data_IF_610806665896
#
_entry.id   IF_610806665896
#
_cell.length_a   1.000
_cell.length_b   1.000
_cell.length_c   1.000
_cell.angle_alpha   90.00
_cell.angle_beta   90.00
_cell.angle_gamma   90.00
#
_symmetry.space_group_name_H-M   'P 1'
#
loop_
_entity.id
_entity.type
_entity.pdbx_description
1 polymer ?
#
# COMPACT_ATOMS: atom_id res chain seq x y z
N UNK A 1 18.74 0.98 12.09
CA UNK A 1 19.96 1.15 10.97
C UNK A 1 19.57 0.49 9.72
N UNK A 2 19.32 -0.94 9.19
CA UNK A 2 19.47 -1.31 7.57
C UNK A 2 18.12 -0.42 6.97
N UNK A 3 16.95 0.12 7.98
CA UNK A 3 16.15 0.79 7.03
C UNK A 3 17.14 2.45 6.56
N UNK A 4 17.80 2.67 7.23
CA UNK A 4 18.94 3.97 6.73
C UNK A 4 19.46 3.83 5.49
N UNK A 5 20.31 3.03 6.19
CA UNK A 5 21.17 2.15 5.07
C UNK A 5 20.61 1.97 3.81
N UNK A 6 19.94 1.55 3.44
CA UNK A 6 18.72 1.24 2.47
C UNK A 6 18.13 2.35 1.69
N UNK A 7 18.09 3.34 2.56
CA UNK A 7 17.43 4.49 1.92
C UNK A 7 18.77 5.72 1.50
N UNK A 8 19.34 5.53 1.97
CA UNK A 8 21.17 6.31 1.55
C UNK A 8 21.19 6.49 0.09
N UNK A 9 21.07 6.97 -0.72
CA UNK A 9 22.04 7.25 -1.94
C UNK A 9 22.79 9.06 -1.45
N UNK A 10 23.46 8.71 -2.61
CA UNK A 10 24.91 9.58 -2.81
C UNK A 10 23.79 10.84 -3.18
N UNK A 11 24.03 12.18 -2.79
CA UNK A 11 23.50 13.71 -3.21
C UNK A 11 21.88 13.33 -3.02
N UNK A 12 21.41 12.32 -2.87
CA UNK A 12 19.66 12.39 -2.63
C UNK A 12 19.01 12.85 -0.98
N UNK A 13 18.70 13.60 -0.51
CA UNK A 13 18.17 14.01 0.36
C UNK A 13 17.02 12.97 0.57
N UNK A 14 17.03 12.65 2.19
CA UNK A 14 16.57 11.47 3.09
C UNK A 14 15.86 12.15 4.37
N UNK A 15 14.45 11.96 5.09
CA UNK A 15 13.84 12.56 5.45
C UNK A 15 13.67 11.11 6.44
N UNK A 16 14.61 11.19 7.99
CA UNK A 16 14.91 10.73 9.01
C UNK A 16 13.55 10.44 9.41
N UNK A 17 12.69 11.10 9.97
CA UNK A 17 11.22 11.23 10.59
C UNK A 17 10.99 10.24 9.87
N UNK A 18 10.55 9.49 8.94
CA UNK A 18 10.33 8.85 8.02
C UNK A 18 10.71 7.38 8.44
N UNK A 19 12.10 7.24 8.31
CA UNK A 19 13.02 6.22 8.68
C UNK A 19 13.26 5.49 9.92
N UNK A 20 12.39 6.35 10.32
CA UNK A 20 12.91 5.67 11.87
C UNK A 20 11.58 5.29 12.21
N UNK A 21 10.20 6.08 12.30
CA UNK A 21 9.05 6.04 13.01
C UNK A 21 9.63 6.26 14.63
N UNK A 22 10.28 6.60 15.11
CA UNK A 22 10.76 6.62 16.39
C UNK A 22 10.06 7.70 17.23
N UNK A 23 10.48 7.67 18.67
CA UNK A 23 9.58 9.14 19.24
C UNK A 23 10.32 10.34 19.08
N UNK A 24 10.14 11.87 19.13
CA UNK A 24 10.25 12.73 18.40
C UNK A 24 11.41 12.87 19.26
N UNK A 25 12.39 12.64 20.32
CA UNK A 25 13.64 12.81 21.38
C UNK A 25 14.23 11.71 20.56
N UNK A 26 14.39 10.49 20.10
CA UNK A 26 15.36 9.59 19.54
C UNK A 26 15.21 9.85 18.23
N UNK A 27 14.94 10.77 17.01
CA UNK A 27 14.73 11.33 16.06
C UNK A 27 15.59 12.49 15.94
N UNK A 28 15.25 13.62 17.27
CA UNK A 28 16.24 14.70 17.12
C UNK A 28 17.48 14.24 17.46
N UNK A 29 17.98 13.70 18.61
CA UNK A 29 19.35 12.65 18.96
C UNK A 29 20.21 12.45 17.50
N UNK A 30 19.04 11.26 16.92
CA UNK A 30 19.91 10.77 15.07
C UNK A 30 20.44 11.56 14.61
N UNK A 31 19.21 12.84 14.26
CA UNK A 31 19.31 13.70 13.18
C UNK A 31 20.72 14.54 13.76
N UNK A 32 20.58 15.07 14.80
CA UNK A 32 21.96 15.70 15.02
C UNK A 32 23.21 15.36 15.30
N UNK A 33 23.64 13.90 15.32
CA UNK A 33 24.52 12.76 15.24
C UNK A 33 24.74 12.88 13.62
N UNK A 34 23.90 12.51 13.05
CA UNK A 34 24.39 12.49 11.68
C UNK A 34 25.02 13.65 11.32
N UNK A 35 24.13 14.25 11.48
CA UNK A 35 24.40 16.15 10.60
C UNK A 35 26.07 16.55 11.12
N UNK A 36 26.23 16.07 12.37
CA UNK A 36 27.74 16.57 12.78
C UNK A 36 28.72 14.92 12.34
N UNK A 37 28.20 14.23 11.58
CA UNK A 37 29.24 13.49 10.88
C UNK A 37 29.36 13.98 9.74
N UNK A 38 31.00 13.41 9.16
CA UNK A 38 31.36 14.51 8.27
C UNK A 38 31.45 13.82 6.99
N UNK A 39 30.11 12.85 6.64
CA UNK A 39 29.90 12.28 5.33
C UNK A 39 28.29 12.86 5.02
N UNK A 40 27.43 13.42 6.43
CA UNK A 40 26.75 14.07 6.46
C UNK A 40 25.74 15.87 6.69
N UNK A 41 25.04 16.07 5.78
CA UNK A 41 24.70 17.79 5.51
C UNK A 41 23.44 17.87 6.14
N UNK A 42 22.84 18.94 6.90
CA UNK A 42 21.79 19.59 6.64
C UNK A 42 21.39 20.01 4.85
N UNK A 43 20.52 19.32 5.04
CA UNK A 43 19.86 19.87 3.69
C UNK A 43 18.98 20.72 3.45
N UNK A 44 19.38 22.24 2.88
CA UNK A 44 18.65 22.90 3.06
C UNK A 44 17.31 23.41 1.68
N UNK A 45 16.45 22.54 1.86
CA UNK A 45 15.95 22.82 0.68
C UNK A 45 15.35 24.09 -0.26
N UNK A 46 15.87 24.53 -1.21
CA UNK A 46 15.32 25.73 -2.21
C UNK A 46 13.82 25.37 -2.58
N UNK A 47 13.19 24.27 -2.93
CA UNK A 47 12.15 23.67 -3.32
C UNK A 47 11.67 22.63 -3.11
N UNK A 48 10.50 22.21 -2.43
CA UNK A 48 9.93 20.94 -2.35
C UNK A 48 8.92 20.85 -2.82
N UNK A 49 8.69 20.33 -3.97
CA UNK A 49 7.82 19.92 -4.97
C UNK A 49 6.48 18.71 -4.51
N UNK A 50 5.82 18.75 -3.41
CA UNK A 50 4.58 17.95 -2.99
C UNK A 50 3.95 17.89 -4.49
N UNK A 51 4.12 16.93 -4.96
CA UNK A 51 3.18 16.70 -5.83
C UNK A 51 1.63 16.58 -5.83
N UNK A 52 1.38 17.29 -6.70
CA UNK A 52 -0.28 17.48 -5.98
C UNK A 52 -0.96 18.08 -4.59
N UNK A 53 -0.28 18.68 -3.87
CA UNK A 53 -0.82 19.20 -2.93
C UNK A 53 0.22 20.65 -2.34
N UNK A 54 -0.48 21.90 -2.80
CA UNK A 54 0.06 22.78 -2.14
C UNK A 54 -0.08 23.12 -0.43
N UNK A 55 0.34 22.10 0.18
CA UNK A 55 0.47 21.96 1.32
C UNK A 55 1.80 22.84 2.24
N UNK A 56 1.32 23.39 2.44
CA UNK A 56 2.77 24.46 3.50
C UNK A 56 3.48 23.59 4.40
N UNK A 57 4.93 23.41 3.89
CA UNK A 57 5.75 22.52 4.63
C UNK A 57 5.99 22.84 6.15
N UNK A 58 5.23 22.16 6.76
CA UNK A 58 5.52 22.40 8.74
C UNK A 58 6.46 22.66 8.61
N UNK A 59 7.27 23.84 9.23
CA UNK A 59 8.99 23.84 9.12
C UNK A 59 9.25 22.66 10.27
N UNK A 60 9.82 22.33 10.17
CA UNK A 60 10.35 21.24 11.53
C UNK A 60 11.05 19.80 10.95
N UNK A 61 10.89 19.82 9.29
CA UNK A 61 10.82 18.52 9.24
C UNK A 61 12.68 18.82 8.22
N UNK A 62 13.86 18.41 8.91
CA UNK A 62 14.88 18.13 8.64
C UNK A 62 14.92 17.25 7.50
N UNK A 63 15.82 17.52 6.34
CA UNK A 63 16.41 16.15 5.39
C UNK A 63 18.01 16.04 5.81
N UNK A 64 18.73 14.68 5.63
CA UNK A 64 19.88 15.25 5.66
C UNK A 64 20.52 14.46 4.25
N UNK A 65 21.39 15.06 3.19
CA UNK A 65 22.78 14.36 2.50
C UNK A 65 23.56 13.83 2.79
N UNK A 66 23.42 12.52 2.03
CA UNK A 66 24.52 11.99 2.15
C UNK A 66 25.75 12.12 1.08
N UNK A 67 27.30 12.47 1.49
CA UNK A 67 28.14 12.62 0.26
C UNK A 67 29.35 12.04 1.11
N UNK A 68 29.83 10.72 0.81
CA UNK A 68 30.26 9.89 1.13
C UNK A 68 32.31 11.07 1.12
N UNK A 69 32.10 11.63 -0.54
CA UNK A 69 33.31 11.80 -1.47
C UNK A 69 33.70 13.33 -1.60
N UNK A 70 32.89 13.43 -0.35
CA UNK A 70 32.94 15.63 0.00
C UNK A 70 32.07 15.47 1.40
N UNK A 71 33.42 14.79 2.36
CA UNK A 71 33.15 14.44 3.84
C UNK A 71 33.41 16.10 4.01
N UNK A 72 33.02 17.05 5.24
CA UNK A 72 33.05 18.02 5.91
C UNK A 72 33.88 17.74 7.00
N UNK A 73 34.44 18.44 8.27
CA UNK A 73 34.99 18.63 9.09
C UNK A 73 33.86 18.03 10.38
N UNK A 74 34.67 17.34 11.05
CA UNK A 74 33.92 16.59 12.02
C UNK A 74 33.51 17.12 13.24
N UNK A 75 32.25 16.67 13.66
CA UNK A 75 31.79 17.55 14.77
C UNK A 75 31.48 18.69 14.71
N UNK A 76 30.81 19.42 13.54
CA UNK A 76 30.51 20.52 12.75
C UNK A 76 29.15 20.40 12.39
N UNK A 77 28.06 20.92 11.79
CA UNK A 77 26.95 20.57 10.98
C UNK A 77 26.57 21.35 10.00
N UNK A 78 26.57 21.19 8.79
CA UNK A 78 27.18 22.02 7.97
C UNK A 78 25.32 21.88 6.81
N UNK A 79 25.38 22.97 6.21
CA UNK A 79 24.14 23.03 5.58
C UNK A 79 24.63 22.92 4.24
N UNK A 80 23.65 21.70 3.21
CA UNK A 80 23.97 21.74 1.97
C UNK A 80 23.08 22.84 1.07
N UNK A 81 22.67 23.13 -0.03
CA UNK A 81 21.74 23.63 -0.74
C UNK A 81 21.43 22.66 -2.35
N UNK A 82 20.17 22.08 -2.25
CA UNK A 82 20.43 21.45 -2.91
C UNK A 82 19.03 21.62 -4.31
N UNK A 83 19.58 21.84 -5.48
CA UNK A 83 18.75 21.57 -6.61
C UNK A 83 17.65 20.55 -6.93
N UNK A 84 18.27 19.69 -5.89
CA UNK A 84 17.02 18.03 -6.39
C UNK A 84 15.85 18.26 -5.83
N UNK A 85 15.07 18.71 -6.97
CA UNK A 85 13.79 18.72 -6.27
C UNK A 85 13.07 17.29 -5.69
N UNK A 86 13.18 17.53 -4.36
CA UNK A 86 12.30 16.43 -2.89
C UNK A 86 11.10 16.74 -3.06
N UNK A 87 10.55 15.65 -4.50
CA UNK A 87 9.64 14.59 -4.62
C UNK A 87 10.15 14.11 -3.33
N UNK A 88 9.09 13.85 -2.22
CA UNK A 88 9.28 13.36 -0.88
C UNK A 88 8.86 12.36 -1.19
N UNK A 89 9.67 11.13 -1.36
CA UNK A 89 9.46 9.71 -1.79
C UNK A 89 8.75 9.37 -0.38
N UNK A 90 7.63 10.23 -0.06
CA UNK A 90 6.15 9.35 0.30
C UNK A 90 6.56 7.52 0.01
N UNK A 91 6.15 7.13 0.65
CA UNK A 91 5.31 5.84 0.36
C UNK A 91 4.30 5.84 -1.04
N UNK A 92 4.01 7.14 -1.49
CA UNK A 92 3.18 7.24 -2.84
C UNK A 92 4.34 7.22 -3.53
N UNK A 93 5.15 6.46 -4.00
CA UNK A 93 6.25 6.28 -5.22
C UNK A 93 4.95 5.49 -5.83
N UNK A 94 3.90 4.47 -5.61
CA UNK A 94 2.91 3.99 -6.06
C UNK A 94 2.50 5.17 -6.51
N UNK A 95 1.62 6.26 -6.36
CA UNK A 95 1.15 7.40 -6.60
C UNK A 95 1.89 8.44 -7.86
N UNK A 96 2.29 8.13 -7.96
CA UNK A 96 3.62 8.82 -9.14
C UNK A 96 3.30 8.31 -10.87
N UNK A 97 3.14 6.37 -10.16
CA UNK A 97 3.19 6.06 -11.61
C UNK A 97 1.48 5.26 -12.38
N UNK A 98 1.00 5.91 -11.10
CA UNK A 98 -0.63 5.79 -11.59
C UNK A 98 -1.26 6.66 -12.28
N UNK A 99 -1.12 7.44 -13.45
CA UNK A 99 -2.03 8.28 -14.38
C UNK A 99 -3.11 7.89 -14.53
N UNK A 100 -4.53 8.27 -13.61
CA UNK A 100 -5.74 8.13 -13.85
C UNK A 100 -6.36 8.53 -14.80
N UNK A 101 -6.24 8.51 -15.94
CA UNK A 101 -7.52 8.97 -16.66
C UNK A 101 -8.90 8.94 -16.81
N UNK A 102 -9.01 10.64 -16.21
CA UNK A 102 -10.74 10.56 -15.87
C UNK A 102 -11.76 10.31 -15.15
N UNK A 103 -11.47 10.28 -13.79
CA UNK A 103 -12.61 9.73 -12.64
C UNK A 103 -13.67 10.34 -12.81
N UNK A 104 -14.95 9.84 -13.18
CA UNK A 104 -16.23 10.31 -13.03
C UNK A 104 -16.59 10.29 -11.76
N UNK A 105 -17.25 11.67 -10.85
CA UNK A 105 -17.57 11.25 -9.36
C UNK A 105 -18.93 10.09 -9.18
N UNK A 106 -18.97 9.19 -8.20
CA UNK A 106 -19.99 8.66 -7.52
C UNK A 106 -20.48 8.94 -6.68
N UNK A 107 -21.53 8.70 -6.06
CA UNK A 107 -22.33 9.22 -5.21
C UNK A 107 -21.87 9.08 -4.19
N UNK A 108 -21.16 9.72 -2.87
CA UNK A 108 -20.84 9.20 -1.36
C UNK A 108 -19.28 8.91 -0.96
N UNK A 109 -18.61 9.21 -2.39
CA UNK A 109 -16.91 9.39 -2.61
C UNK A 109 -16.75 10.78 -3.07
N UNK A 110 -15.53 11.62 -2.68
CA UNK A 110 -14.62 12.16 -3.41
C UNK A 110 -13.75 11.57 -4.03
N UNK A 111 -13.62 12.94 -5.19
CA UNK A 111 -12.94 12.30 -6.38
C UNK A 111 -10.89 12.25 -5.85
N UNK A 112 -10.88 12.44 -4.64
CA UNK A 112 -9.96 12.38 -4.44
C UNK A 112 -9.82 10.80 -3.53
N UNK A 113 -10.56 10.11 -3.37
CA UNK A 113 -11.46 9.22 -2.07
C UNK A 113 -10.93 8.30 -3.22
N UNK A 114 -11.79 8.31 -4.77
CA UNK A 114 -11.70 7.48 -5.66
C UNK A 114 -10.32 7.40 -6.49
N UNK A 115 -9.60 8.37 -6.65
CA UNK A 115 -8.35 8.40 -6.76
C UNK A 115 -7.64 7.36 -6.37
N UNK A 116 -7.46 7.57 -5.17
CA UNK A 116 -7.11 6.79 -4.07
C UNK A 116 -7.47 4.96 -4.11
N UNK A 117 -8.30 5.21 -4.22
CA UNK A 117 -9.10 3.34 -4.27
C UNK A 117 -8.78 3.06 -5.20
N UNK A 118 -8.27 3.67 -6.18
CA UNK A 118 -7.88 3.08 -7.82
C UNK A 118 -6.50 3.15 -7.73
N UNK A 119 -5.73 3.99 -7.30
CA UNK A 119 -4.41 3.86 -6.92
C UNK A 119 -3.66 2.11 -6.52
N UNK A 120 -4.59 1.92 -4.98
CA UNK A 120 -4.40 0.60 -4.38
C UNK A 120 -4.95 -0.38 -4.79
N UNK A 121 -6.11 -0.05 -5.75
CA UNK A 121 -6.50 -1.35 -6.79
C UNK A 121 -5.36 -1.75 -7.52
N UNK A 122 -5.03 -0.91 -8.47
CA UNK A 122 -4.25 -1.44 -9.29
C UNK A 122 -2.52 -1.82 -8.90
N UNK A 123 -2.28 -1.43 -7.43
CA UNK A 123 -1.11 -1.64 -6.48
C UNK A 123 -1.00 -2.98 -6.25
N UNK A 124 -2.69 -3.46 -5.86
CA UNK A 124 -3.04 -4.98 -5.41
C UNK A 124 -2.74 -5.62 -6.93
N UNK A 125 -3.12 -5.43 -8.04
CA UNK A 125 -3.33 -6.32 -9.21
C UNK A 125 -1.61 -6.31 -9.85
N UNK A 126 -0.40 -5.40 -9.85
CA UNK A 126 0.16 -5.05 -9.90
C UNK A 126 1.63 -5.94 -8.22
N UNK A 127 1.26 -6.28 -7.56
CA UNK A 127 1.53 -7.19 -6.46
C UNK A 127 0.95 -8.62 -6.79
N UNK A 128 0.06 -8.99 -7.18
CA UNK A 128 -0.79 -10.07 -7.35
C UNK A 128 0.72 -10.32 -8.33
N UNK A 129 0.55 -9.79 -9.79
CA UNK A 129 1.21 -10.46 -10.76
C UNK A 129 2.66 -10.46 -10.43
N UNK A 130 3.42 -9.64 -9.77
CA UNK A 130 4.50 -9.90 -9.59
C UNK A 130 4.51 -11.12 -8.56
N UNK A 131 4.04 -11.34 -7.02
CA UNK A 131 3.83 -12.62 -6.82
C UNK A 131 3.55 -14.17 -7.41
N UNK A 132 3.27 -13.72 -8.77
CA UNK A 132 2.29 -15.07 -9.49
C UNK A 132 1.16 -15.49 -9.53
N UNK A 133 0.26 -14.15 -8.72
CA UNK A 133 -1.31 -14.37 -8.64
C UNK A 133 -1.99 -14.23 -9.55
N UNK A 134 -3.08 -14.81 -10.27
CA UNK A 134 -3.68 -13.98 -10.89
C UNK A 134 -4.63 -13.42 -9.94
N UNK A 135 -5.35 -12.16 -10.85
CA UNK A 135 -6.23 -11.35 -9.70
C UNK A 135 -7.58 -11.19 -10.86
N UNK A 136 -8.45 -11.12 -9.22
CA UNK A 136 -10.18 -10.33 -9.96
C UNK A 136 -9.87 -9.11 -9.83
N UNK A 137 -10.93 -8.22 -10.48
CA UNK A 137 -10.85 -6.56 -9.82
C UNK A 137 -12.68 -6.75 -9.85
N UNK A 138 -13.40 -6.13 -9.11
CA UNK A 138 -14.79 -5.71 -8.80
C UNK A 138 -15.27 -5.52 -10.86
N UNK A 139 -16.33 -5.91 -10.84
CA UNK A 139 -16.76 -5.70 -12.09
C UNK A 139 -17.03 -4.04 -12.41
N UNK A 140 -17.23 -3.09 -11.82
CA UNK A 140 -17.39 -1.99 -11.55
C UNK A 140 -16.53 -0.87 -12.10
N UNK A 141 -15.05 -1.53 -11.71
CA UNK A 141 -13.65 -1.11 -11.84
C UNK A 141 -13.13 -1.53 -13.20
N UNK A 142 -13.60 -2.43 -13.52
CA UNK A 142 -12.92 -2.98 -14.91
C UNK A 142 -12.39 -1.79 -15.54
N UNK A 143 -13.17 -1.22 -16.39
CA UNK A 143 -13.09 -0.07 -16.79
C UNK A 143 -11.96 0.78 -16.86
N UNK A 144 -11.99 1.34 -15.34
CA UNK A 144 -10.74 2.33 -14.76
C UNK A 144 -9.50 2.23 -15.74
N UNK A 145 -9.03 3.33 -16.25
CA UNK A 145 -7.73 3.22 -17.31
C UNK A 145 -6.97 3.45 -16.54
N UNK A 146 -5.39 2.91 -16.93
CA UNK A 146 -4.49 3.04 -16.40
C UNK A 146 -2.82 2.90 -17.83
N UNK A 147 -2.12 3.75 -17.75
CA UNK A 147 -0.67 3.65 -18.95
C UNK A 147 -1.71 3.51 -20.32
N UNK A 148 -2.99 3.53 -20.59
CA UNK A 148 -3.41 3.98 -21.96
C UNK A 148 -4.47 2.14 -22.41
N UNK A 149 -4.27 1.67 -20.91
CA UNK A 149 -4.91 0.59 -21.07
C UNK A 149 -6.13 0.58 -19.93
N UNK A 150 -7.29 -0.75 -20.13
CA UNK A 150 -8.21 -0.19 -18.45
C UNK A 150 -7.75 -1.90 -17.58
N UNK A 151 -8.21 -1.42 -16.53
CA UNK A 151 -7.46 -2.73 -15.54
C UNK A 151 -7.68 -4.11 -15.99
N UNK A 152 -8.98 -4.13 -16.34
CA UNK A 152 -9.38 -5.54 -17.40
C UNK A 152 -8.46 -6.13 -18.20
N UNK A 153 -7.41 -5.29 -18.76
CA UNK A 153 -6.23 -5.31 -19.61
C UNK A 153 -4.89 -5.75 -19.25
N UNK A 154 -4.93 -5.55 -17.74
CA UNK A 154 -3.20 -5.75 -17.09
C UNK A 154 -3.42 -7.20 -17.19
N UNK A 155 -1.97 -7.26 -17.00
CA UNK A 155 -1.19 -8.88 -16.99
C UNK A 155 -1.85 -9.29 -15.60
N UNK A 156 -2.27 -10.59 -15.57
CA UNK A 156 -2.91 -11.50 -14.65
C UNK A 156 -4.12 -10.80 -14.40
N UNK A 157 -4.63 -10.45 -14.63
CA UNK A 157 -6.17 -9.77 -14.22
C UNK A 157 -7.34 -10.93 -15.47
N UNK A 158 -7.91 -11.52 -14.18
CA UNK A 158 -9.05 -12.43 -15.12
C UNK A 158 -10.26 -11.97 -15.26
N UNK A 159 -10.43 -12.80 -16.69
CA UNK A 159 -11.50 -11.96 -17.08
C UNK A 159 -13.21 -12.80 -16.62
N UNK A 160 -13.00 -13.73 -16.00
CA UNK A 160 -14.23 -14.15 -15.28
C UNK A 160 -13.85 -15.69 -13.98
N UNK A 161 -14.61 -15.52 -13.34
CA UNK A 161 -14.03 -16.29 -12.16
C UNK A 161 -14.75 -17.38 -12.29
N UNK A 162 -15.79 -17.71 -12.81
CA UNK A 162 -15.80 -18.75 -13.27
C UNK A 162 -14.75 -20.03 -13.82
N UNK A 163 -13.51 -19.38 -14.31
CA UNK A 163 -12.71 -20.03 -14.77
C UNK A 163 -11.78 -20.13 -13.93
N UNK A 164 -11.77 -20.42 -12.32
CA UNK A 164 -10.95 -20.55 -11.53
C UNK A 164 -11.65 -21.93 -11.00
N UNK A 165 -11.00 -22.59 -10.90
CA UNK A 165 -11.73 -24.38 -10.36
C UNK A 165 -11.98 -24.17 -9.20
N UNK A 166 -11.42 -23.63 -8.04
CA UNK A 166 -12.21 -23.15 -6.50
C UNK A 166 -13.28 -22.63 -6.22
N UNK A 167 -13.94 -21.47 -7.69
CA UNK A 167 -14.93 -21.37 -7.91
C UNK A 167 -16.06 -22.31 -7.87
N UNK A 168 -16.10 -23.22 -9.13
CA UNK A 168 -16.75 -23.62 -10.26
C UNK A 168 -18.13 -23.76 -9.48
N UNK A 169 -18.02 -24.65 -8.52
CA UNK A 169 -19.45 -24.91 -7.78
C UNK A 169 -19.72 -24.38 -7.14
N UNK A 170 -19.63 -23.00 -6.94
CA UNK A 170 -20.35 -22.39 -5.72
C UNK A 170 -20.84 -20.84 -6.71
N UNK A 171 -21.95 -21.67 -7.73
CA UNK A 171 -22.63 -20.16 -8.44
C UNK A 171 -23.17 -18.85 -7.84
N UNK A 172 -23.61 -19.32 -6.32
CA UNK A 172 -23.77 -17.78 -5.29
C UNK A 172 -22.72 -17.27 -4.82
N UNK A 173 -21.27 -18.21 -4.35
CA UNK A 173 -20.45 -17.48 -4.18
C UNK A 173 -20.02 -16.52 -5.25
N UNK A 174 -19.77 -16.83 -6.50
CA UNK A 174 -19.30 -15.82 -7.46
C UNK A 174 -20.14 -15.05 -7.76
N UNK A 175 -21.25 -14.93 -7.63
CA UNK A 175 -21.89 -13.70 -7.72
C UNK A 175 -21.34 -12.84 -6.71
N UNK A 176 -21.46 -12.79 -5.53
CA UNK A 176 -20.94 -12.09 -4.99
C UNK A 176 -19.34 -11.58 -4.63
N UNK A 177 -18.49 -12.32 -5.05
CA UNK A 177 -17.25 -12.17 -5.15
C UNK A 177 -17.49 -10.89 -6.58
N UNK A 178 -18.44 -11.23 -7.57
CA UNK A 178 -17.64 -10.10 -8.56
C UNK A 178 -17.65 -8.94 -8.12
N UNK A 179 -18.17 -8.21 -7.08
CA UNK A 179 -18.74 -7.34 -6.52
C UNK A 179 -17.61 -6.78 -5.16
N UNK A 180 -16.40 -7.42 -4.90
CA UNK A 180 -15.15 -8.25 -4.30
C UNK A 180 -14.39 -7.15 -5.12
N UNK A 181 -13.45 -5.91 -4.02
CA UNK A 181 -12.89 -5.07 -4.83
C UNK A 181 -11.56 -5.68 -5.78
N UNK A 182 -10.98 -6.89 -5.16
CA UNK A 182 -9.80 -7.78 -5.36
C UNK A 182 -9.76 -9.40 -4.43
N UNK A 183 -9.62 -9.74 -5.63
CA UNK A 183 -9.40 -11.16 -5.14
C UNK A 183 -7.74 -11.92 -6.00
N UNK A 184 -7.17 -12.68 -4.99
CA UNK A 184 -6.04 -13.36 -5.83
C UNK A 184 -5.85 -14.61 -6.12
N UNK A 185 -5.80 -15.11 -6.84
CA UNK A 185 -5.78 -16.50 -7.28
C UNK A 185 -4.60 -17.37 -8.02
N UNK A 186 -4.42 -18.20 -6.93
CA UNK A 186 -3.10 -19.04 -7.22
C UNK A 186 -3.63 -20.64 -7.96
N UNK A 187 -3.22 -21.01 -9.15
CA UNK A 187 -3.07 -22.02 -9.74
C UNK A 187 -4.41 -22.25 -10.12
N UNK A 188 -5.41 -21.41 -10.33
CA UNK A 188 -6.96 -21.63 -10.18
C UNK A 188 -7.73 -22.44 -8.96
N UNK A 189 -6.51 -22.50 -7.94
CA UNK A 189 -7.11 -24.06 -6.58
C UNK A 189 -7.47 -23.17 -6.20
N UNK A 190 -6.25 -22.16 -5.68
CA UNK A 190 -6.16 -21.44 -4.13
C UNK A 190 -6.70 -19.95 -4.20
N UNK A 191 -6.95 -19.48 -3.50
CA UNK A 191 -7.91 -18.01 -3.01
C UNK A 191 -6.99 -17.37 -2.12
N UNK A 192 -5.58 -16.89 -2.00
CA UNK A 192 -4.79 -16.60 -1.00
C UNK A 192 -4.95 -15.54 -0.45
N UNK A 193 -5.98 -14.38 -1.28
CA UNK A 193 -6.29 -13.11 -0.34
C UNK A 193 -8.06 -12.49 -1.40
N UNK A 194 -9.12 -12.17 -0.49
CA UNK A 194 -9.84 -11.69 -0.51
C UNK A 194 -10.18 -10.46 0.03
N UNK A 195 -10.18 -9.00 -0.68
CA UNK A 195 -9.45 -7.92 -0.12
C UNK A 195 -11.03 -7.03 -0.59
N UNK A 196 -11.41 -6.12 0.01
CA UNK A 196 -11.95 -4.88 0.29
C UNK A 196 -11.18 -3.39 0.57
N UNK A 197 -11.08 -2.55 -0.35
CA UNK A 197 -10.39 -1.89 0.06
C UNK A 197 -11.42 -0.42 0.33
N UNK A 198 -11.45 -0.10 1.35
CA UNK A 198 -12.18 0.79 2.14
C UNK A 198 -12.12 2.12 2.84
N UNK A 199 -12.57 3.14 2.50
CA UNK A 199 -11.81 4.76 3.03
C UNK A 199 -13.18 5.06 3.88
N UNK A 200 -12.99 5.31 4.92
CA UNK A 200 -13.72 6.25 5.89
C UNK A 200 -15.04 5.47 6.52
N UNK A 201 -16.02 5.03 5.49
CA UNK A 201 -17.13 4.93 6.55
C UNK A 201 -17.77 3.55 5.88
N UNK A 202 -17.14 3.14 4.27
CA UNK A 202 -17.24 1.42 3.73
C UNK A 202 -17.42 0.39 4.85
N UNK A 203 -16.07 0.69 5.65
CA UNK A 203 -15.63 -0.43 6.59
C UNK A 203 -16.63 -2.09 7.39
N UNK A 204 -17.28 -1.89 7.45
CA UNK A 204 -18.49 -2.32 7.64
C UNK A 204 -19.43 -2.48 6.31
N UNK A 205 -19.72 -2.11 5.11
CA UNK A 205 -20.19 -2.45 4.22
C UNK A 205 -19.35 -3.57 3.71
N UNK A 206 -17.78 -3.53 3.30
CA UNK A 206 -16.91 -3.97 2.77
C UNK A 206 -16.68 -5.78 3.18
N UNK A 207 -16.72 -5.46 4.82
CA UNK A 207 -17.16 -6.61 6.04
C UNK A 207 -18.31 -7.78 5.25
N UNK A 208 -19.64 -6.43 5.41
CA UNK A 208 -20.63 -7.48 4.94
C UNK A 208 -20.95 -8.04 3.18
N UNK A 209 -19.84 -7.60 2.63
CA UNK A 209 -19.57 -8.30 1.28
C UNK A 209 -19.36 -9.62 1.37
N UNK A 210 -17.73 -9.13 2.22
CA UNK A 210 -16.91 -10.48 2.26
C UNK A 210 -17.63 -11.67 3.30
N UNK A 211 -18.70 -11.17 4.25
CA UNK A 211 -19.55 -12.57 4.97
C UNK A 211 -20.35 -13.05 3.99
N UNK A 212 -20.90 -12.29 3.34
CA UNK A 212 -21.64 -13.21 2.05
C UNK A 212 -21.42 -14.13 1.35
N UNK A 213 -20.10 -13.22 0.95
CA UNK A 213 -19.11 -14.51 0.08
C UNK A 213 -18.51 -15.58 0.89
N UNK A 214 -18.09 -15.67 2.09
CA UNK A 214 -17.91 -16.41 2.69
C UNK A 214 -19.13 -17.36 3.22
N UNK A 215 -20.09 -16.76 3.61
CA UNK A 215 -21.75 -17.79 3.70
C UNK A 215 -21.47 -18.80 2.44
N UNK A 216 -21.97 -18.34 1.00
CA UNK A 216 -21.95 -19.07 0.22
C UNK A 216 -21.17 -20.55 0.05
N UNK A 217 -19.70 -20.29 0.42
CA UNK A 217 -18.83 -21.14 0.14
C UNK A 217 -17.29 -21.02 1.47
N UNK A 218 -18.40 -22.13 2.56
CA UNK A 218 -17.83 -22.09 3.59
C UNK A 218 -16.63 -23.07 3.74
N UNK A 219 -16.81 -23.98 2.59
CA UNK A 219 -15.73 -25.23 2.85
C UNK A 219 -14.04 -24.40 2.17
N UNK A 220 -14.08 -23.45 1.83
CA UNK A 220 -13.01 -22.26 1.29
C UNK A 220 -12.19 -22.07 2.22
N UNK A 221 -10.89 -22.88 2.44
CA UNK A 221 -9.70 -22.94 3.54
C UNK A 221 -8.62 -21.51 3.63
N UNK A 222 -7.95 -21.44 4.24
CA UNK A 222 -6.78 -20.57 4.39
C UNK A 222 -6.84 -18.99 2.93
N UNK A 223 -8.32 -18.73 3.85
CA UNK A 223 -8.17 -17.34 3.08
C UNK A 223 -7.73 -16.52 3.69
N UNK A 224 -7.50 -15.19 3.24
CA UNK A 224 -6.75 -14.04 3.99
C UNK A 224 -7.91 -13.18 3.45
N UNK A 225 -9.55 -12.62 4.40
CA UNK A 225 -10.02 -11.74 4.24
C UNK A 225 -9.99 -10.59 4.89
N UNK A 226 -10.05 -9.69 4.04
CA UNK A 226 -9.02 -8.66 4.04
C UNK A 226 -9.10 -7.22 4.13
N UNK A 227 -9.45 -6.62 4.81
CA UNK A 227 -9.78 -4.81 4.64
C UNK A 227 -8.51 -4.33 4.36
N UNK A 228 -8.10 -3.59 3.59
CA UNK A 228 -7.42 -2.89 2.93
C UNK A 228 -8.00 -0.87 3.06
N UNK A 229 -7.38 -0.22 4.11
CA UNK A 229 -7.37 0.91 4.48
C UNK A 229 -6.42 1.59 4.78
N UNK A 230 -6.70 2.91 4.87
CA UNK A 230 -5.80 3.85 5.43
C UNK A 230 -5.19 3.58 6.79
N UNK A 231 -4.13 4.18 7.44
CA UNK A 231 -3.60 3.23 8.72
C UNK A 231 -4.05 3.82 9.92
N UNK A 232 -4.83 5.31 9.90
CA UNK A 232 -5.53 5.75 10.46
C UNK A 232 -7.11 5.07 10.88
N UNK A 233 -7.24 4.05 10.20
CA UNK A 233 -8.25 3.34 10.03
C UNK A 233 -8.62 2.05 11.21
N UNK A 234 -7.17 1.26 11.48
CA UNK A 234 -6.76 0.35 11.82
C UNK A 234 -7.57 -0.18 13.05
N UNK A 235 -8.04 1.09 14.50
CA UNK A 235 -8.79 0.77 15.66
C UNK A 235 -10.02 0.56 15.27
N UNK A 236 -10.62 0.87 13.47
CA UNK A 236 -12.30 0.57 13.84
C UNK A 236 -11.83 -0.37 12.71
N UNK A 237 -11.40 -0.85 11.64
CA UNK A 237 -11.02 -2.34 11.13
C UNK A 237 -11.21 -3.27 12.22
N UNK A 238 -10.26 -3.28 13.60
CA UNK A 238 -10.23 -3.89 14.57
C UNK A 238 -12.07 -3.81 14.86
N UNK A 239 -12.31 -2.96 15.68
CA UNK A 239 -13.07 -3.12 16.07
C UNK A 239 -14.71 -3.57 15.28
N UNK A 240 -14.67 -3.34 14.03
CA UNK A 240 -15.50 -3.69 12.79
C UNK A 240 -15.70 -5.31 12.88
N UNK A 241 -14.52 -5.72 12.44
CA UNK A 241 -14.31 -7.19 12.57
C UNK A 241 -14.25 -8.11 13.88
N UNK A 242 -14.28 -7.49 15.21
CA UNK A 242 -14.55 -8.59 16.09
C UNK A 242 -16.24 -8.60 16.34
N UNK A 243 -17.01 -7.37 15.76
CA UNK A 243 -18.11 -7.82 15.80
C UNK A 243 -18.75 -9.18 15.53
N UNK A 244 -19.69 -9.68 16.38
CA UNK A 244 -20.30 -11.16 16.38
C UNK A 244 -20.21 -11.85 14.85
N UNK A 245 -20.80 -10.83 13.90
CA UNK A 245 -21.28 -11.03 13.10
C UNK A 245 -20.37 -11.58 11.34
N UNK A 246 -18.80 -10.85 11.67
CA UNK A 246 -17.73 -10.84 11.49
C UNK A 246 -16.29 -12.08 12.01
N UNK A 247 -16.62 -12.11 13.07
CA UNK A 247 -15.77 -12.76 14.01
C UNK A 247 -15.18 -14.14 13.22
N UNK A 248 -15.34 -15.02 12.07
CA UNK A 248 -15.44 -16.02 11.12
C UNK A 248 -14.85 -15.60 10.55
N UNK A 249 -14.51 -14.61 9.59
CA UNK A 249 -13.50 -14.37 8.43
C UNK A 249 -12.37 -14.15 8.98
N UNK A 250 -12.22 -14.13 10.12
CA UNK A 250 -10.40 -13.94 10.89
C UNK A 250 -10.16 -12.89 9.97
N UNK A 251 -10.75 -11.96 10.14
CA UNK A 251 -10.13 -10.90 9.07
C UNK A 251 -9.16 -9.95 9.34
N UNK A 252 -8.25 -9.94 8.21
CA UNK A 252 -6.66 -9.22 8.28
C UNK A 252 -6.81 -8.09 8.21
N UNK A 253 -6.35 -6.74 8.39
CA UNK A 253 -5.73 -5.23 8.07
C UNK A 253 -4.65 -5.19 6.87
N UNK A 254 -4.77 -4.49 6.22
CA UNK A 254 -3.71 -4.46 5.07
C UNK A 254 -3.56 -2.94 4.79
N UNK A 255 -2.67 -2.31 5.81
CA UNK A 255 -2.84 -0.86 5.54
C UNK A 255 -2.24 -0.31 4.41
N UNK A 256 -3.21 0.84 4.09
CA UNK A 256 -2.18 1.50 2.87
C UNK A 256 -0.64 1.85 2.42
N UNK A 257 0.04 2.01 3.94
CA UNK A 257 1.27 1.80 4.09
C UNK A 257 2.05 0.70 3.58
N UNK A 258 1.44 -0.17 4.06
CA UNK A 258 2.10 -1.75 4.10
C UNK A 258 1.42 -2.04 2.67
N UNK A 259 0.38 -1.95 1.87
CA UNK A 259 0.17 -1.98 0.06
C UNK A 259 1.64 -1.30 -0.64
N UNK A 260 1.89 -0.28 -0.15
CA UNK A 260 2.42 0.74 -0.79
C UNK A 260 4.42 -0.13 -0.48
N UNK A 261 5.10 -0.64 0.70
CA UNK A 261 5.60 -1.11 1.27
C UNK A 261 5.91 -2.46 -0.08
N UNK A 262 4.90 -2.90 0.14
CA UNK A 262 5.11 -4.35 -0.56
C UNK A 262 5.12 -4.33 -2.19
N UNK A 263 4.34 -2.99 -2.56
CA UNK A 263 4.24 -2.95 -4.16
C UNK A 263 5.90 -2.65 -4.25
N UNK A 264 6.69 -1.87 -3.67
CA UNK A 264 7.90 -1.32 -4.14
C UNK A 264 8.98 -2.16 -3.41
N UNK A 265 8.51 -3.41 -3.02
CA UNK A 265 9.37 -4.71 -2.64
C UNK A 265 9.43 -5.47 -3.66
N UNK A 266 8.07 -5.60 -4.23
CA UNK A 266 8.18 -6.28 -5.36
C UNK A 266 8.73 -5.79 -6.80
N UNK A 267 8.42 -4.90 -6.70
CA UNK A 267 8.93 -4.15 -8.61
C UNK A 267 10.17 -4.01 -8.53
N UNK A 268 10.91 -4.17 -7.28
CA UNK A 268 12.71 -3.61 -7.18
C UNK A 268 13.13 -5.12 -7.10
N UNK A 269 12.69 -6.20 -6.35
CA UNK A 269 13.30 -7.06 -6.08
C UNK A 269 12.40 -8.62 -7.37
N UNK A 270 11.50 -8.52 -7.61
CA UNK A 270 10.87 -9.56 -8.33
C UNK A 270 10.75 -10.76 -7.43
N UNK A 271 10.31 -10.62 -6.19
CA UNK A 271 10.13 -12.03 -5.04
C UNK A 271 9.84 -13.22 -5.78
N UNK A 272 10.94 -14.35 -6.43
CA UNK A 272 9.99 -15.54 -6.51
C UNK A 272 10.20 -16.92 -5.53
N UNK A 273 9.06 -17.65 -6.28
CA UNK A 273 9.47 -19.09 -5.20
C UNK A 273 8.77 -18.51 -3.62
N UNK A 274 7.68 -17.35 -3.16
CA UNK A 274 7.24 -16.83 -1.81
C UNK A 274 6.09 -17.82 -1.54
N UNK A 275 5.76 -18.06 -0.50
CA UNK A 275 4.71 -18.51 -0.32
C UNK A 275 3.91 -17.53 0.39
N UNK A 276 2.17 -18.16 0.47
CA UNK A 276 1.34 -17.43 0.59
C UNK A 276 1.69 -16.57 2.46
N UNK A 277 2.26 -17.32 2.74
CA UNK A 277 2.63 -16.94 4.31
C UNK A 277 3.30 -15.38 4.41
N UNK A 278 4.07 -15.37 3.40
CA UNK A 278 4.95 -13.80 3.51
C UNK A 278 3.97 -12.77 3.47
N UNK A 279 1.98 -12.90 2.78
CA UNK A 279 1.63 -11.80 3.08
C UNK A 279 0.90 -11.89 4.95
N UNK A 280 1.50 -12.75 5.46
CA UNK A 280 0.85 -12.08 6.91
C UNK A 280 2.36 -11.46 7.62
N UNK A 281 3.21 -11.23 6.81
CA UNK A 281 4.28 -9.86 7.30
C UNK A 281 3.32 -8.53 7.45
N UNK A 282 2.59 -8.50 6.40
CA UNK A 282 1.92 -7.22 6.29
C UNK A 282 0.65 -7.17 6.10
N UNK A 283 -0.10 -8.01 6.20
CA UNK A 283 -1.65 -8.28 6.54
C UNK A 283 -1.71 -8.66 8.04
N UNK A 284 -2.34 -7.55 8.97
CA UNK A 284 -2.12 -7.72 10.23
C UNK A 284 -3.42 -8.33 10.68
N UNK A 285 -3.57 -9.03 12.14
CA UNK A 285 -4.50 -10.07 12.13
C UNK A 285 -5.50 -8.94 13.56
N UNK A 286 -6.82 -8.48 13.10
CA UNK A 286 -7.66 -7.91 13.34
C UNK A 286 -8.12 -8.78 14.77
N UNK A 287 -8.76 -10.12 14.50
CA UNK A 287 -9.08 -10.92 15.93
C UNK A 287 -8.51 -11.05 16.54
N UNK A 288 -8.56 -10.68 17.80
CA UNK A 288 -8.31 -11.16 19.60
C UNK A 288 -8.62 -12.63 19.69
N UNK A 289 -7.96 -13.75 19.58
CA UNK A 289 -8.14 -14.97 20.62
C UNK A 289 -8.54 -14.43 22.20
#
# INVERSE_FOLDING_TARGET
>A
MWRLANALQEDVPVNLDRIFGASYNTRAVLESLLAHTPEFYWCKLDRLEVMNTQKNIKKGHKHLIYRPNDPHENGVAIEHTTNVIISEMNLDVVHQSVDIETILPTKGMTIEEKRRHAQIQISLVKIGHYLGYRTWVAANDRGLQYNGKSIAQMDGVIDNLRNEQVLQSYDKAIKEARLIDCIWFRNGKLMPAVMEIEHSTGIKSGLVRMKQFYDYAPQLKNIRWTVVAPDEYRNKVIEFSNMPQFKELDTRFFPYSAVEELYSLCARRNPQGITDDFLDAFMEKCVTH
#
